data_IF_093356446057
#
_entry.id   IF_093356446057
#
_cell.length_a   1.000
_cell.length_b   1.000
_cell.length_c   1.000
_cell.angle_alpha   90.00
_cell.angle_beta   90.00
_cell.angle_gamma   90.00
#
_symmetry.space_group_name_H-M   'P 1'
#
loop_
_entity.id
_entity.type
_entity.pdbx_description
1 polymer ?
#
# COMPACT_ATOMS: atom_id res chain seq x y z
N UNK A 1 72.48 31.36 -12.48
CA UNK A 1 72.01 31.29 -14.02
C UNK A 1 70.45 30.32 -13.49
N UNK A 2 70.16 29.87 -12.03
CA UNK A 2 68.99 29.42 -11.57
C UNK A 2 67.82 30.45 -11.40
N UNK A 3 67.81 31.60 -11.65
CA UNK A 3 66.48 32.08 -11.69
C UNK A 3 65.66 32.06 -13.12
N UNK A 4 66.42 31.58 -14.39
CA UNK A 4 65.65 31.57 -15.63
C UNK A 4 65.43 29.85 -15.94
N UNK A 5 66.16 28.84 -14.89
CA UNK A 5 65.43 27.77 -14.88
C UNK A 5 64.43 27.29 -14.46
N UNK A 6 63.78 27.82 -12.92
CA UNK A 6 62.94 28.16 -12.23
C UNK A 6 61.91 28.67 -12.92
N UNK A 7 62.27 30.04 -13.62
CA UNK A 7 60.75 30.26 -14.41
C UNK A 7 60.59 29.60 -15.86
N UNK A 8 61.33 28.67 -16.54
CA UNK A 8 60.80 27.31 -17.04
C UNK A 8 59.81 26.32 -16.55
N UNK A 9 60.65 26.14 -15.32
CA UNK A 9 59.75 24.77 -14.58
C UNK A 9 58.37 25.50 -14.19
N UNK A 10 58.47 26.99 -13.83
CA UNK A 10 56.91 27.44 -13.25
C UNK A 10 56.16 27.22 -14.76
N UNK A 11 56.73 27.37 -16.19
CA UNK A 11 55.69 27.68 -17.19
C UNK A 11 55.18 26.11 -17.56
N UNK A 12 55.81 25.36 -17.51
CA UNK A 12 56.04 24.32 -17.61
C UNK A 12 54.88 23.52 -16.74
N UNK A 13 54.71 23.68 -15.64
CA UNK A 13 53.63 23.18 -14.63
C UNK A 13 52.62 23.88 -14.53
N UNK A 14 52.13 25.31 -15.25
CA UNK A 14 51.52 25.85 -15.30
C UNK A 14 50.84 25.48 -17.27
N UNK A 15 51.16 24.98 -17.94
CA UNK A 15 50.55 24.15 -19.08
C UNK A 15 50.12 23.01 -18.33
N UNK A 16 50.95 22.29 -17.30
CA UNK A 16 50.59 20.61 -17.06
C UNK A 16 49.18 20.78 -16.15
N UNK A 17 49.26 21.63 -15.47
CA UNK A 17 47.97 21.88 -14.16
C UNK A 17 47.02 22.22 -15.22
N UNK A 18 46.91 23.00 -16.46
CA UNK A 18 45.62 23.27 -16.95
C UNK A 18 44.85 21.94 -17.48
N UNK A 19 45.83 21.26 -18.15
CA UNK A 19 45.50 20.00 -18.81
C UNK A 19 45.10 19.31 -17.75
N UNK A 20 45.58 18.87 -16.50
CA UNK A 20 44.92 17.92 -15.25
C UNK A 20 43.73 19.11 -14.93
N UNK A 21 43.77 19.96 -14.69
CA UNK A 21 42.67 20.75 -14.38
C UNK A 21 41.47 20.91 -15.00
N UNK A 22 41.48 20.68 -16.29
CA UNK A 22 40.47 20.27 -17.30
C UNK A 22 39.99 19.19 -17.25
N UNK A 23 40.77 18.03 -17.36
CA UNK A 23 40.28 16.47 -17.25
C UNK A 23 39.40 16.07 -15.88
N UNK A 24 40.08 16.99 -14.70
CA UNK A 24 38.94 17.24 -13.21
C UNK A 24 37.70 17.82 -13.76
N UNK A 25 37.59 18.99 -14.38
CA UNK A 25 36.43 19.79 -14.83
C UNK A 25 35.58 18.54 -15.54
N UNK A 26 35.70 17.76 -16.80
CA UNK A 26 35.42 16.41 -17.47
C UNK A 26 34.49 15.65 -16.89
N UNK A 27 35.53 14.95 -15.61
CA UNK A 27 35.02 13.87 -14.69
C UNK A 27 34.61 14.40 -14.02
N UNK A 28 34.15 15.30 -13.35
CA UNK A 28 33.15 16.08 -12.08
C UNK A 28 32.00 16.08 -12.81
N UNK A 29 32.02 16.95 -14.17
CA UNK A 29 30.08 17.01 -15.62
C UNK A 29 29.97 16.01 -15.42
N UNK A 30 30.43 14.68 -15.45
CA UNK A 30 30.28 13.17 -15.68
C UNK A 30 29.07 12.72 -14.40
N UNK A 31 30.25 12.91 -13.07
CA UNK A 31 29.56 12.64 -12.35
C UNK A 31 28.35 13.45 -11.82
N UNK A 32 28.27 14.31 -11.85
CA UNK A 32 26.87 14.89 -11.77
C UNK A 32 25.88 14.88 -12.58
N UNK A 33 26.48 14.72 -13.47
CA UNK A 33 25.29 14.00 -15.06
C UNK A 33 24.39 12.85 -14.64
N UNK A 34 25.64 11.63 -13.94
CA UNK A 34 25.13 10.37 -13.63
C UNK A 34 23.92 10.37 -12.21
N UNK A 35 24.91 11.16 -11.27
CA UNK A 35 23.87 11.54 -10.14
C UNK A 35 22.31 12.08 -10.45
N UNK A 36 22.23 12.94 -11.20
CA UNK A 36 21.10 13.53 -11.46
C UNK A 36 19.98 12.83 -12.06
N UNK A 37 20.92 12.06 -13.74
CA UNK A 37 20.03 11.37 -14.31
C UNK A 37 19.53 9.92 -13.05
N UNK A 38 20.62 9.55 -12.19
CA UNK A 38 20.00 8.33 -11.34
C UNK A 38 19.04 8.91 -10.20
N UNK A 39 18.69 10.12 -9.79
CA UNK A 39 17.99 10.70 -8.80
C UNK A 39 16.67 11.18 -9.95
N UNK A 40 16.65 11.00 -11.12
CA UNK A 40 15.37 11.66 -12.44
C UNK A 40 14.45 9.66 -11.90
N UNK A 41 15.63 8.83 -12.23
CA UNK A 41 15.12 7.82 -12.38
C UNK A 41 14.76 6.58 -11.34
N UNK A 42 15.01 6.93 -10.25
CA UNK A 42 14.78 6.68 -8.92
C UNK A 42 13.57 7.26 -8.62
N UNK A 43 13.44 8.81 -8.73
CA UNK A 43 11.91 9.71 -8.67
C UNK A 43 10.74 9.10 -9.61
N UNK A 44 11.16 8.30 -10.61
CA UNK A 44 10.01 8.04 -11.56
C UNK A 44 9.49 6.46 -11.46
N UNK A 45 11.25 5.84 -11.27
CA UNK A 45 10.33 4.69 -10.86
C UNK A 45 9.62 4.48 -9.31
N UNK A 46 9.84 5.64 -8.20
CA UNK A 46 8.92 5.66 -7.02
C UNK A 46 7.38 6.25 -7.53
N UNK A 47 7.31 7.43 -8.35
CA UNK A 47 6.26 6.98 -8.80
C UNK A 47 5.58 6.27 -9.67
N UNK A 48 6.10 5.52 -10.46
CA UNK A 48 5.35 4.63 -11.10
C UNK A 48 4.35 3.35 -9.92
N UNK A 49 4.59 3.46 -8.83
CA UNK A 49 3.86 2.83 -7.83
C UNK A 49 2.46 3.02 -7.57
N UNK A 50 2.06 4.34 -7.97
CA UNK A 50 0.46 4.82 -7.68
C UNK A 50 -0.18 4.41 -9.33
N UNK A 51 -0.76 3.19 -9.42
CA UNK A 51 -1.30 2.38 -9.70
C UNK A 51 -2.83 3.37 -9.52
N UNK A 52 -2.70 4.95 -9.89
CA UNK A 52 -4.40 5.43 -10.04
C UNK A 52 -5.27 4.22 -10.17
N UNK A 53 -5.81 3.52 -9.73
CA UNK A 53 -6.91 2.43 -9.90
C UNK A 53 -7.61 3.74 -9.84
N UNK A 54 -8.85 3.71 -10.44
CA UNK A 54 -10.02 4.89 -10.65
C UNK A 54 -10.55 4.83 -9.75
N UNK A 55 -11.41 6.21 -8.74
CA UNK A 55 -12.27 5.93 -7.52
C UNK A 55 -12.98 5.34 -7.83
N UNK A 56 -12.94 3.71 -7.46
CA UNK A 56 -14.57 3.24 -7.49
C UNK A 56 -14.71 3.77 -6.41
N UNK A 57 -16.31 4.29 -6.25
CA UNK A 57 -16.82 4.53 -4.87
C UNK A 57 -16.79 3.45 -4.53
N UNK A 58 -15.92 3.25 -3.29
CA UNK A 58 -16.02 2.20 -2.14
C UNK A 58 -17.58 2.02 -1.53
N UNK A 59 -18.34 1.63 -2.36
CA UNK A 59 -19.53 1.29 -1.83
C UNK A 59 -19.64 -0.31 -0.65
N UNK A 60 -20.37 -0.41 0.02
CA UNK A 60 -20.26 -1.42 0.80
C UNK A 60 -21.19 -2.43 -0.43
N UNK A 61 -20.77 -3.26 -0.13
CA UNK A 61 -20.90 -4.57 -1.22
C UNK A 61 -22.23 -5.44 -0.43
N UNK A 62 -22.82 -5.68 -1.64
CA UNK A 62 -24.41 -6.35 -1.26
C UNK A 62 -23.93 -7.61 -1.36
N UNK A 63 -24.37 -8.23 -0.19
CA UNK A 63 -24.29 -9.91 -0.02
C UNK A 63 -25.62 -10.38 -0.01
N UNK A 64 -25.88 -11.94 -0.50
CA UNK A 64 -27.15 -12.16 -0.56
C UNK A 64 -27.57 -13.11 0.91
N UNK A 65 -27.75 -12.44 1.87
CA UNK A 65 -27.83 -13.08 3.09
C UNK A 65 -29.13 -13.92 3.14
N UNK A 66 -30.01 -13.73 2.24
CA UNK A 66 -31.14 -14.92 2.27
C UNK A 66 -31.00 -16.29 1.43
N UNK A 67 -29.84 -16.53 0.90
CA UNK A 67 -28.79 -17.58 0.47
C UNK A 67 -28.09 -17.78 1.71
N UNK A 68 -27.31 -17.23 1.94
CA UNK A 68 -26.28 -17.61 3.02
C UNK A 68 -26.99 -18.03 4.07
N UNK A 69 -27.92 -17.35 5.12
CA UNK A 69 -28.61 -17.53 5.98
C UNK A 69 -29.70 -18.84 5.73
N UNK A 70 -29.83 -19.72 4.46
CA UNK A 70 -30.50 -20.81 4.33
C UNK A 70 -29.39 -22.09 3.87
N UNK A 71 -28.52 -21.80 3.42
CA UNK A 71 -27.46 -22.61 3.69
C UNK A 71 -26.97 -22.51 4.98
N UNK A 72 -26.93 -22.18 5.92
CA UNK A 72 -26.41 -22.09 7.32
C UNK A 72 -27.67 -23.03 8.02
N UNK A 73 -28.46 -22.51 7.79
CA UNK A 73 -29.84 -23.28 8.43
C UNK A 73 -30.07 -24.70 7.60
N UNK A 74 -29.60 -25.03 6.96
CA UNK A 74 -29.65 -26.26 5.87
C UNK A 74 -28.73 -27.32 6.87
N UNK A 75 -27.66 -26.45 7.54
CA UNK A 75 -26.46 -27.44 8.72
C UNK A 75 -27.18 -27.91 9.63
N UNK A 76 -28.40 -27.99 10.17
CA UNK A 76 -29.00 -27.99 11.28
C UNK A 76 -30.07 -29.15 11.04
N UNK A 77 -30.47 -29.37 12.75
CA UNK A 77 -31.82 -30.48 12.45
C UNK A 77 -32.64 -29.68 12.25
N UNK A 78 -33.62 -30.14 11.48
CA UNK A 78 -34.72 -29.94 10.82
C UNK A 78 -35.92 -29.19 11.67
N UNK A 79 -35.83 -29.13 13.28
CA UNK A 79 -36.75 -28.64 14.09
C UNK A 79 -35.91 -27.59 14.64
N UNK A 80 -34.54 -26.96 14.46
CA UNK A 80 -33.78 -25.95 14.62
C UNK A 80 -33.99 -24.99 13.53
N UNK A 81 -33.88 -25.79 12.38
CA UNK A 81 -33.63 -24.93 11.03
C UNK A 81 -34.33 -23.58 10.97
N UNK A 82 -35.76 -23.35 11.13
CA UNK A 82 -36.85 -22.07 12.04
C UNK A 82 -36.04 -21.08 12.61
N UNK A 83 -35.38 -21.87 13.51
CA UNK A 83 -34.73 -20.76 14.36
C UNK A 83 -33.37 -20.13 14.19
N UNK A 84 -32.38 -20.99 13.26
CA UNK A 84 -31.07 -20.79 12.97
C UNK A 84 -30.82 -19.81 11.72
N UNK A 85 -32.21 -20.00 11.32
CA UNK A 85 -32.68 -18.97 9.76
C UNK A 85 -32.46 -17.43 10.64
N UNK A 86 -33.98 -17.65 11.35
CA UNK A 86 -33.93 -16.35 11.38
C UNK A 86 -33.04 -15.54 12.65
N UNK A 87 -32.28 -16.19 13.48
CA UNK A 87 -31.00 -15.75 13.92
C UNK A 87 -29.80 -15.49 13.53
N UNK A 88 -29.53 -15.87 11.93
CA UNK A 88 -28.54 -15.76 10.95
C UNK A 88 -28.98 -14.37 10.47
N UNK A 89 -30.32 -14.21 9.88
CA UNK A 89 -30.53 -13.23 9.69
C UNK A 89 -30.26 -11.52 10.80
N UNK A 90 -30.80 -12.03 11.48
CA UNK A 90 -30.85 -10.59 12.95
C UNK A 90 -29.01 -10.57 12.80
N UNK A 91 -28.05 -11.47 13.03
CA UNK A 91 -27.16 -11.23 12.94
C UNK A 91 -26.00 -10.73 12.17
N UNK A 92 -26.63 -10.96 10.85
CA UNK A 92 -25.69 -10.67 9.61
C UNK A 92 -26.56 -9.07 9.42
N UNK A 93 -27.92 -8.81 9.72
CA UNK A 93 -28.14 -7.47 9.97
C UNK A 93 -27.36 -6.76 10.91
N UNK A 94 -27.47 -7.06 12.01
CA UNK A 94 -26.73 -6.38 12.85
C UNK A 94 -25.28 -5.92 12.40
N UNK A 95 -24.21 -6.58 11.85
CA UNK A 95 -23.34 -6.85 11.16
C UNK A 95 -23.24 -5.68 10.08
N UNK A 96 -24.19 -5.84 9.14
CA UNK A 96 -24.65 -4.81 7.81
C UNK A 96 -24.59 -3.47 8.66
N UNK A 97 -25.56 -3.02 9.60
CA UNK A 97 -25.76 -1.68 10.17
C UNK A 97 -24.53 -1.06 11.16
N UNK A 98 -23.33 -2.44 11.50
CA UNK A 98 -22.21 -1.89 12.45
C UNK A 98 -21.30 -1.71 10.95
N UNK A 99 -21.11 -1.80 10.12
CA UNK A 99 -19.89 -2.08 8.80
C UNK A 99 -20.96 -0.23 8.62
N UNK A 100 -22.04 0.03 7.94
CA UNK A 100 -22.37 1.06 7.92
C UNK A 100 -22.09 2.21 8.83
N UNK A 101 -22.08 2.25 9.99
CA UNK A 101 -22.05 2.99 11.36
C UNK A 101 -20.01 3.50 11.14
N UNK A 102 -19.64 2.21 10.94
CA UNK A 102 -17.65 2.29 11.16
C UNK A 102 -17.46 2.87 9.53
N UNK A 103 -18.15 2.72 8.29
CA UNK A 103 -17.57 3.06 7.02
C UNK A 103 -17.23 4.13 7.04
N UNK A 104 -17.62 5.59 7.50
CA UNK A 104 -16.97 6.34 6.82
C UNK A 104 -15.85 6.86 7.15
N UNK A 105 -15.47 5.97 8.48
CA UNK A 105 -14.34 6.41 9.19
C UNK A 105 -13.15 5.06 9.29
N UNK A 106 -13.24 4.31 8.37
CA UNK A 106 -12.49 3.52 7.59
C UNK A 106 -11.66 4.11 6.40
N UNK A 107 -10.38 4.26 6.83
CA UNK A 107 -9.58 4.26 5.57
C UNK A 107 -10.02 3.15 4.32
N UNK A 108 -9.72 4.15 3.08
CA UNK A 108 -9.61 3.17 1.52
C UNK A 108 -9.26 1.68 1.70
N UNK A 109 -7.73 2.54 2.32
CA UNK A 109 -6.88 0.87 2.04
C UNK A 109 -7.29 -0.12 3.05
N UNK A 110 -7.92 -0.09 4.03
CA UNK A 110 -8.62 -0.58 4.89
C UNK A 110 -10.00 -1.69 4.13
N UNK A 111 -10.56 -0.59 3.59
CA UNK A 111 -12.03 -0.94 2.88
C UNK A 111 -11.50 -2.02 1.84
N UNK A 112 -10.35 -1.71 0.66
CA UNK A 112 -9.95 -2.58 -0.23
C UNK A 112 -9.59 -3.36 0.36
N UNK A 113 -8.77 -3.82 1.19
CA UNK A 113 -7.62 -5.17 2.14
C UNK A 113 -9.38 -6.03 1.95
N UNK A 114 -10.45 -5.84 2.87
CA UNK A 114 -11.30 -6.60 3.79
C UNK A 114 -12.10 -6.86 2.43
N UNK A 115 -12.46 -6.24 1.43
CA UNK A 115 -13.07 -6.26 0.14
C UNK A 115 -12.52 -7.43 -0.65
N UNK A 116 -10.93 -7.42 -0.66
CA UNK A 116 -10.44 -8.42 -1.26
C UNK A 116 -10.51 -9.68 -0.41
N UNK A 117 -10.30 -9.96 0.77
CA UNK A 117 -10.37 -11.00 1.80
C UNK A 117 -12.29 -12.13 1.49
N UNK A 118 -13.08 -11.01 1.44
CA UNK A 118 -14.43 -10.93 1.43
C UNK A 118 -14.76 -11.09 -0.28
N UNK A 119 -14.78 -12.07 -0.79
CA UNK A 119 -15.19 -12.69 -1.92
C UNK A 119 -16.47 -11.83 -2.59
N UNK A 120 -16.95 -11.15 -3.51
CA UNK A 120 -17.94 -11.44 -3.95
C UNK A 120 -18.79 -12.34 -4.36
N UNK A 121 -19.18 -12.92 -3.40
CA UNK A 121 -20.20 -14.24 -3.64
C UNK A 121 -20.09 -14.84 -2.35
N UNK A 122 -19.58 -15.38 -2.58
CA UNK A 122 -19.34 -15.72 -0.60
C UNK A 122 -19.23 -15.37 0.66
N UNK A 123 -19.08 -13.99 0.61
CA UNK A 123 -18.92 -13.22 1.67
C UNK A 123 -20.18 -12.98 2.26
N UNK A 124 -20.24 -12.74 3.73
CA UNK A 124 -21.00 -12.47 4.57
C UNK A 124 -20.55 -11.11 5.21
N UNK A 125 -21.86 -10.37 5.43
CA UNK A 125 -21.06 -9.33 6.48
C UNK A 125 -20.81 -9.37 7.79
N UNK A 126 -20.80 -10.56 8.21
CA UNK A 126 -20.28 -11.06 9.44
C UNK A 126 -18.45 -11.16 9.44
N UNK A 127 -18.16 -11.67 8.43
CA UNK A 127 -16.64 -11.84 7.81
C UNK A 127 -16.29 -10.62 7.53
N UNK A 128 -17.13 -9.25 7.02
CA UNK A 128 -16.57 -8.22 6.26
C UNK A 128 -16.08 -7.47 7.68
N UNK A 129 -17.15 -7.45 8.59
CA UNK A 129 -17.03 -6.62 10.17
C UNK A 129 -16.04 -7.16 10.53
N UNK A 130 -15.78 -8.28 10.86
CA UNK A 130 -14.77 -9.21 11.41
C UNK A 130 -13.17 -8.90 11.39
N UNK A 131 -12.87 -8.56 9.90
CA UNK A 131 -12.12 -7.92 9.28
C UNK A 131 -11.24 -6.20 9.00
N UNK A 132 -12.74 -5.35 9.51
CA UNK A 132 -12.71 -4.09 9.76
C UNK A 132 -12.55 -3.88 10.93
N UNK A 133 -12.95 -4.67 12.17
CA UNK A 133 -12.56 -4.88 13.72
C UNK A 133 -11.01 -5.39 13.72
N UNK A 134 -10.62 -6.14 13.36
CA UNK A 134 -9.23 -6.72 13.07
C UNK A 134 -7.92 -5.65 12.73
N UNK A 135 -8.70 -5.17 11.87
CA UNK A 135 -7.79 -3.78 10.85
C UNK A 135 -7.61 -2.48 12.23
N UNK A 136 -8.89 -2.13 12.71
CA UNK A 136 -8.93 -1.01 13.94
C UNK A 136 -8.06 -1.81 15.19
N UNK A 137 -7.84 -3.05 15.39
CA UNK A 137 -6.94 -3.24 16.11
C UNK A 137 -5.61 -3.30 16.57
N UNK A 138 -5.00 -3.95 14.73
CA UNK A 138 -3.99 -4.11 14.27
C UNK A 138 -3.27 -2.57 14.47
N UNK A 139 -4.23 -1.45 14.41
CA UNK A 139 -3.66 -0.36 14.26
C UNK A 139 -3.89 -0.05 16.11
N UNK A 140 -4.31 -0.39 16.37
CA UNK A 140 -4.60 0.01 18.26
C UNK A 140 -3.36 -0.73 18.83
N UNK A 141 -2.68 -2.00 18.48
CA UNK A 141 -1.66 -2.66 18.91
C UNK A 141 -2.05 -4.36 19.03
N UNK A 142 -0.81 -5.21 18.42
CA UNK A 142 -0.69 -6.32 18.10
C UNK A 142 -0.84 -6.80 19.47
N UNK A 143 -2.03 -6.98 19.71
CA UNK A 143 -2.09 -8.57 20.72
C UNK A 143 -2.74 -9.33 20.26
N UNK A 144 -2.56 -10.79 19.46
CA UNK A 144 -3.13 -11.65 18.67
C UNK A 144 -3.01 -12.90 20.16
N UNK A 145 -3.71 -12.78 20.61
CA UNK A 145 -4.00 -13.57 21.55
C UNK A 145 -4.68 -15.06 20.41
N UNK A 146 -3.86 -15.93 20.52
CA UNK A 146 -4.58 -17.23 20.02
C UNK A 146 -5.54 -17.90 21.16
N UNK A 147 -6.45 -18.08 20.99
CA UNK A 147 -7.53 -19.12 21.88
C UNK A 147 -6.57 -20.31 20.77
#
# INVERSE_FOLDING_TARGET
MEKRIRARQKAYFKRLYRKIAFVCIILFCIVILCFVVAKVVSYFSSHKKITQQAPVELVIPVFDLRVYCKEISASVMPDMKREVYQHCLNLESEAYFAIREMWDQLSDTAKKQCLTLVRPGDGNYFLLRDCFLNEKENKKGKRRNYF
#
